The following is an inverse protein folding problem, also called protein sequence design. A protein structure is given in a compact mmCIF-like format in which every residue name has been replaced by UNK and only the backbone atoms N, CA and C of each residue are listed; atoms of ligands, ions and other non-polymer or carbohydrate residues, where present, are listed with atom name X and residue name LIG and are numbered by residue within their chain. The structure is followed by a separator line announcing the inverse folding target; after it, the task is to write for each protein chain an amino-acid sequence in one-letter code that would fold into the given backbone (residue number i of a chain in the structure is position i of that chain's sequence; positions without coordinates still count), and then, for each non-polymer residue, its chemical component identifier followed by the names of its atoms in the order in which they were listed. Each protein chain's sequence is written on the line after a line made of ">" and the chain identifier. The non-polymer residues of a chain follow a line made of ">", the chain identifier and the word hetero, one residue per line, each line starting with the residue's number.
data_IF_409100121704
#
_entry.id   IF_409100121704
#
_cell.length_a   1.000
_cell.length_b   1.000
_cell.length_c   1.000
_cell.angle_alpha   90.00
_cell.angle_beta   90.00
_cell.angle_gamma   90.00
#
_symmetry.space_group_name_H-M   'P 1'
#
loop_
_entity.id
_entity.type
_entity.pdbx_description
1 polymer ?
#
# COMPACT_ATOMS: atom_id res chain seq x y z
N UNK A 1 9.00 25.56 8.10
CA UNK A 1 9.21 24.33 8.65
C UNK A 1 8.10 23.15 8.49
N UNK A 2 6.87 23.86 8.75
CA UNK A 2 5.43 23.08 8.68
C UNK A 2 5.70 22.43 7.52
N UNK A 3 5.66 23.09 6.44
CA UNK A 3 5.16 22.43 4.81
C UNK A 3 6.00 21.39 4.48
N UNK A 4 7.58 20.99 5.26
CA UNK A 4 7.77 19.48 5.20
C UNK A 4 7.38 18.52 5.32
N UNK A 5 7.08 18.47 6.71
CA UNK A 5 6.53 17.44 7.68
C UNK A 5 5.56 16.96 6.56
N UNK A 6 4.22 17.95 6.19
CA UNK A 6 3.60 17.16 5.11
C UNK A 6 3.82 16.30 4.03
N UNK A 7 4.82 16.57 3.75
CA UNK A 7 5.47 15.67 2.44
C UNK A 7 5.92 14.23 3.01
N UNK A 8 5.37 14.23 4.17
CA UNK A 8 5.33 12.70 5.11
C UNK A 8 4.17 12.45 5.86
N UNK A 9 2.94 13.14 5.94
CA UNK A 9 1.86 12.74 6.34
C UNK A 9 1.39 12.06 5.38
N UNK A 10 0.47 10.49 5.33
CA UNK A 10 -0.15 9.55 4.36
C UNK A 10 -1.89 9.67 4.58
N UNK A 11 -2.39 9.23 3.46
CA UNK A 11 -3.82 9.09 3.56
C UNK A 11 -3.82 7.82 3.28
N UNK A 12 -4.69 6.80 3.72
CA UNK A 12 -4.96 5.57 2.99
C UNK A 12 -3.29 4.53 2.81
N UNK A 13 -2.39 4.86 3.31
CA UNK A 13 -1.19 4.14 3.26
C UNK A 13 -0.68 5.09 1.83
N UNK A 14 -0.84 5.95 1.67
CA UNK A 14 -0.32 6.90 0.08
C UNK A 14 0.46 8.19 1.08
N UNK A 15 1.34 8.21 0.76
CA UNK A 15 2.11 9.35 1.38
C UNK A 15 2.38 10.11 0.38
N UNK A 16 2.11 11.58 0.78
CA UNK A 16 2.03 12.65 0.12
C UNK A 16 2.70 12.91 -0.77
N UNK A 17 4.09 12.84 -0.70
CA UNK A 17 5.49 12.68 -1.23
C UNK A 17 5.44 12.42 -2.60
N UNK A 18 4.74 10.90 -2.91
CA UNK A 18 4.53 10.07 -4.09
C UNK A 18 3.08 10.36 -4.23
N UNK A 19 2.40 10.79 -3.69
CA UNK A 19 0.63 10.80 -4.21
C UNK A 19 0.69 11.34 -5.92
N UNK A 20 1.06 12.21 -5.99
CA UNK A 20 1.18 12.35 -7.92
C UNK A 20 1.56 11.41 -8.80
N UNK A 21 2.51 10.67 -8.05
CA UNK A 21 2.67 9.30 -9.07
C UNK A 21 2.41 7.95 -8.75
N UNK A 22 1.62 8.28 -7.49
CA UNK A 22 0.47 6.81 -7.08
C UNK A 22 -0.59 7.16 -7.89
N UNK A 23 -1.16 8.18 -8.23
CA UNK A 23 -2.55 8.57 -9.62
C UNK A 23 -1.98 8.61 -10.77
N UNK A 24 -0.72 8.96 -11.37
CA UNK A 24 -0.53 8.55 -12.80
C UNK A 24 -0.41 7.42 -12.88
N UNK A 25 -0.19 6.13 -11.79
CA UNK A 25 0.32 4.79 -11.88
C UNK A 25 -1.19 3.94 -12.07
N UNK A 26 -1.96 4.78 -11.59
CA UNK A 26 -3.74 4.14 -11.90
C UNK A 26 -3.99 4.22 -13.18
N UNK A 27 -3.62 4.94 -14.04
CA UNK A 27 -4.09 4.94 -15.63
C UNK A 27 -3.29 4.25 -16.26
N UNK A 28 -2.14 3.80 -15.79
CA UNK A 28 -1.16 2.47 -16.56
C UNK A 28 -1.77 0.91 -15.61
N UNK A 29 -2.38 0.74 -14.64
CA UNK A 29 -3.04 -0.62 -14.69
C UNK A 29 -4.00 -1.09 -14.87
N UNK A 30 -4.07 -2.50 -15.53
CA UNK A 30 -5.73 -2.63 -15.71
C UNK A 30 -6.93 -2.79 -14.35
N UNK A 31 -7.57 -2.33 -14.89
CA UNK A 31 -8.97 -2.63 -13.62
C UNK A 31 -9.14 -4.21 -13.13
N UNK A 32 -8.91 -4.81 -13.74
CA UNK A 32 -8.94 -6.21 -13.59
C UNK A 32 -7.38 -7.17 -14.42
N UNK A 33 -7.45 -8.28 -13.65
CA UNK A 33 -6.20 -9.36 -14.12
C UNK A 33 -4.61 -8.73 -13.60
N UNK A 34 -4.02 -9.46 -14.57
CA UNK A 34 -2.13 -9.03 -14.59
C UNK A 34 -1.59 -7.74 -15.46
N UNK A 35 -0.75 -6.51 -15.37
CA UNK A 35 0.01 -6.05 -16.06
C UNK A 35 -0.12 -6.44 -17.46
N UNK A 36 -0.18 -5.64 -18.60
CA UNK A 36 0.60 -6.37 -19.89
C UNK A 36 2.02 -6.66 -19.78
N UNK A 37 2.31 -7.82 -20.20
CA UNK A 37 3.88 -8.24 -20.12
C UNK A 37 4.48 -7.82 -19.05
N UNK A 38 3.74 -8.43 -18.07
CA UNK A 38 3.67 -8.26 -16.23
C UNK A 38 5.82 -8.94 -15.77
N UNK A 39 6.09 -9.82 -17.07
CA UNK A 39 7.63 -9.93 -17.30
C UNK A 39 8.53 -9.19 -17.27
N UNK A 40 8.16 -8.12 -18.17
CA UNK A 40 8.78 -6.79 -18.19
C UNK A 40 8.36 -5.90 -18.00
N UNK A 41 7.09 -5.59 -17.01
CA UNK A 41 6.52 -4.70 -15.94
C UNK A 41 6.53 -5.10 -14.57
N UNK A 42 7.84 -5.48 -14.35
CA UNK A 42 7.49 -6.21 -12.28
C UNK A 42 7.23 -5.38 -11.93
N UNK A 43 7.98 -4.13 -11.59
CA UNK A 43 7.74 -3.07 -10.80
C UNK A 43 6.36 -2.85 -10.78
N UNK A 44 5.66 -2.47 -11.64
CA UNK A 44 4.55 -2.19 -12.30
C UNK A 44 3.32 -3.42 -11.85
N UNK A 45 3.36 -4.23 -11.87
CA UNK A 45 2.76 -5.47 -11.66
C UNK A 45 3.00 -5.09 -9.93
N UNK A 46 4.24 -5.51 -9.54
CA UNK A 46 3.79 -5.41 -8.12
C UNK A 46 3.15 -4.12 -7.49
N UNK A 47 3.43 -2.97 -7.90
CA UNK A 47 2.59 -1.59 -7.59
C UNK A 47 0.91 -2.23 -7.59
N UNK A 48 0.59 -2.75 -8.98
CA UNK A 48 -0.92 -3.23 -8.69
C UNK A 48 -1.28 -4.32 -7.43
N UNK A 49 -0.30 -5.09 -7.33
CA UNK A 49 -0.82 -5.72 -6.65
C UNK A 49 -0.88 -5.18 -4.89
N UNK A 50 0.25 -4.61 -4.37
CA UNK A 50 0.29 -3.81 -2.95
C UNK A 50 -0.66 -2.66 -3.18
N UNK A 51 -0.89 -2.42 -3.95
CA UNK A 51 -2.06 -1.16 -4.35
C UNK A 51 -3.33 -1.99 -3.56
N UNK A 52 -3.90 -3.17 -4.26
CA UNK A 52 -4.81 -4.18 -3.57
C UNK A 52 -4.79 -4.82 -2.32
N UNK A 53 -3.59 -4.48 -1.88
CA UNK A 53 -3.49 -5.22 -0.52
C UNK A 53 -3.65 -4.03 0.34
N UNK A 54 -2.64 -2.68 0.30
CA UNK A 54 -3.50 -1.47 0.82
C UNK A 54 -4.85 -1.59 1.09
N UNK A 55 -5.39 -1.47 0.27
CA UNK A 55 -6.59 -0.74 -0.23
C UNK A 55 -7.60 -2.23 0.93
N UNK A 56 -7.36 -3.49 1.06
CA UNK A 56 -7.66 -4.34 1.54
C UNK A 56 -7.74 -4.47 3.06
N UNK A 57 -6.20 -3.91 3.30
CA UNK A 57 -6.03 -3.32 4.65
C UNK A 57 -6.82 -2.20 5.59
N UNK A 58 -7.18 -1.27 4.81
CA UNK A 58 -7.73 0.50 5.25
C UNK A 58 -9.38 -0.18 5.22
N UNK A 59 -9.75 -0.72 4.11
CA UNK A 59 -11.19 -1.11 3.67
C UNK A 59 -11.54 -2.31 4.54
N UNK A 60 -11.48 -3.69 4.63
CA UNK A 60 -11.58 -4.32 6.22
C UNK A 60 -10.90 -5.22 7.12
N UNK A 61 -9.64 -4.56 6.94
CA UNK A 61 -8.81 -5.51 7.97
C UNK A 61 -7.82 -6.43 7.56
N UNK A 62 -7.62 -6.47 5.64
CA UNK A 62 -6.92 -7.24 5.34
C UNK A 62 -7.49 -8.61 5.21
N UNK A 63 -8.63 -9.04 5.30
CA UNK A 63 -9.50 -10.52 5.29
C UNK A 63 -9.59 -10.95 3.95
N UNK A 64 -9.39 -10.57 3.22
CA UNK A 64 -9.17 -10.88 1.86
C UNK A 64 -7.89 -11.37 1.24
N UNK A 65 -6.97 -10.29 1.38
CA UNK A 65 -5.54 -10.26 0.99
C UNK A 65 -4.72 -10.71 1.98
N UNK A 66 -4.34 -11.03 3.34
CA UNK A 66 -3.66 -11.64 4.23
C UNK A 66 -2.59 -12.44 3.43
N UNK A 67 -3.15 -13.51 2.48
CA UNK A 67 -1.55 -14.09 2.35
C UNK A 67 -0.57 -13.31 1.05
N UNK A 68 -1.18 -12.15 0.30
CA UNK A 68 -0.80 -11.56 -0.36
C UNK A 68 0.06 -10.18 0.29
N UNK A 69 -0.26 -9.84 1.54
CA UNK A 69 0.04 -8.67 2.64
C UNK A 69 2.00 -8.88 2.13
N UNK A 70 2.83 -9.95 2.01
CA UNK A 70 4.63 -9.67 1.73
C UNK A 70 4.78 -9.01 0.56
N UNK A 71 3.92 -8.70 -0.37
CA UNK A 71 3.98 -8.10 -1.47
C UNK A 71 4.64 -6.84 -0.79
N UNK A 72 4.20 -6.09 0.30
CA UNK A 72 4.33 -4.94 1.10
C UNK A 72 5.49 -5.11 1.87
N UNK A 73 6.10 -6.24 2.01
CA UNK A 73 7.59 -7.03 2.69
C UNK A 73 7.00 -7.00 4.55
N UNK A 74 5.43 -6.71 4.66
CA UNK A 74 5.03 -6.69 6.03
C UNK A 74 4.77 -8.08 6.48
N UNK A 75 4.59 -8.13 7.29
CA UNK A 75 3.68 -10.10 8.55
C UNK A 75 2.42 -9.39 9.01
N UNK A 76 1.79 -10.07 9.10
CA UNK A 76 0.39 -10.09 10.07
C UNK A 76 0.81 -9.60 11.29
N UNK A 77 1.67 -9.91 11.66
CA UNK A 77 1.81 -9.59 13.02
C UNK A 77 2.26 -7.72 13.67
N UNK A 78 2.82 -7.36 12.29
CA UNK A 78 3.18 -5.72 12.14
C UNK A 78 2.51 -5.17 11.97
N UNK A 79 1.40 -5.38 11.51
CA UNK A 79 -0.07 -4.65 12.21
C UNK A 79 -0.94 -5.34 12.90
N UNK A 80 -1.31 -3.84 13.95
CA UNK A 80 -1.95 -3.85 14.76
C UNK A 80 -3.66 -3.79 14.50
N UNK A 81 -4.03 -4.71 13.22
CA UNK A 81 -5.43 -4.84 13.32
C UNK A 81 -6.23 -5.61 14.00
N UNK A 82 -7.43 -4.64 14.25
CA UNK A 82 -8.51 -4.99 14.48
C UNK A 82 -8.67 -6.33 14.78
N UNK A 83 -8.96 -6.99 15.96
CA UNK A 83 -9.35 -8.75 16.20
C UNK A 83 -10.10 -9.03 17.16
N UNK A 84 -11.10 -9.98 17.19
CA UNK A 84 -12.14 -9.93 17.67
C UNK A 84 -11.72 -11.12 18.70
N UNK A 85 -11.66 -11.27 20.00
CA UNK A 85 -11.13 -12.49 20.81
C UNK A 85 -12.65 -13.51 21.49
N UNK A 86 -13.11 -14.39 20.90
CA UNK A 86 -14.38 -14.89 21.49
C UNK A 86 -15.53 -13.83 21.53
N UNK A 87 -16.28 -14.68 22.62
CA UNK A 87 -17.66 -13.68 22.97
C UNK A 87 -16.90 -12.56 23.94
N UNK A 88 -16.10 -11.83 24.28
CA UNK A 88 -15.64 -11.15 25.56
C UNK A 88 -14.71 -10.08 24.94
N UNK A 89 -14.17 -9.55 23.89
CA UNK A 89 -13.34 -8.57 23.45
C UNK A 89 -12.77 -8.49 22.05
N UNK A 90 -13.12 -7.10 21.97
CA UNK A 90 -12.77 -6.31 20.79
C UNK A 90 -11.56 -5.80 20.86
N UNK A 91 -10.62 -6.24 20.37
CA UNK A 91 -9.40 -5.14 20.25
C UNK A 91 -9.25 -4.44 19.15
N UNK A 92 -9.64 -2.72 19.35
CA UNK A 92 -9.51 -1.61 18.09
C UNK A 92 -8.30 -1.54 17.68
N UNK A 93 -8.05 -1.77 16.26
CA UNK A 93 -6.79 -1.41 15.53
C UNK A 93 -6.11 -0.50 15.56
N UNK A 94 -5.01 -0.12 15.88
CA UNK A 94 -3.90 1.01 16.18
C UNK A 94 -3.57 1.73 14.41
N UNK A 95 -4.69 1.73 14.14
CA UNK A 95 -4.75 2.78 12.89
C UNK A 95 -3.93 3.79 12.32
N UNK A 96 -3.29 4.52 13.31
CA UNK A 96 -2.14 5.42 13.32
C UNK A 96 -0.98 4.55 12.75
N UNK A 97 -0.57 3.58 13.77
CA UNK A 97 0.29 2.58 12.95
C UNK A 97 0.68 2.21 12.09
N UNK A 98 -0.25 1.39 11.78
CA UNK A 98 -1.24 0.59 10.52
C UNK A 98 -0.76 1.83 9.10
N UNK A 99 -1.11 3.22 8.85
CA UNK A 99 -1.30 4.19 8.50
C UNK A 99 0.58 4.49 7.89
N UNK A 100 1.22 4.17 9.22
CA UNK A 100 2.61 4.40 8.86
C UNK A 100 3.50 3.95 8.53
N UNK A 101 3.21 2.30 9.27
CA UNK A 101 3.64 0.72 8.42
C UNK A 101 3.53 0.88 7.22
N UNK A 102 2.14 0.85 6.47
CA UNK A 102 1.99 0.83 5.07
C UNK A 102 2.40 1.38 4.79
N UNK A 103 2.26 3.07 4.79
CA UNK A 103 3.25 4.34 4.17
C UNK A 103 4.06 4.12 3.85
N UNK A 104 5.05 3.66 4.90
CA UNK A 104 6.56 2.79 4.69
C UNK A 104 6.98 2.25 3.51
N UNK A 105 6.15 1.05 3.59
CA UNK A 105 6.10 -0.06 2.94
C UNK A 105 6.11 0.23 1.12
N UNK A 106 5.03 1.01 1.18
CA UNK A 106 4.16 1.16 0.17
C UNK A 106 4.61 2.52 -1.10
N UNK A 107 5.23 3.41 -0.02
CA UNK A 107 6.05 4.76 -1.17
C UNK A 107 7.37 4.26 -2.22
N UNK A 108 8.30 3.35 -1.79
CA UNK A 108 9.20 2.53 -2.47
C UNK A 108 8.77 2.01 -3.12
N UNK A 109 7.64 1.69 -3.47
CA UNK A 109 7.22 0.89 -4.45
C UNK A 109 6.35 1.65 -5.65
N UNK A 110 5.83 2.70 -4.82
CA UNK A 110 5.39 3.55 -5.81
C UNK A 110 6.43 3.91 -6.45
N UNK A 111 7.27 4.75 -5.91
CA UNK A 111 8.55 4.67 -6.51
C UNK A 111 9.38 4.45 -7.57
N UNK A 112 9.96 2.63 -7.33
CA UNK A 112 10.23 2.04 -8.42
C UNK A 112 9.34 1.46 -9.72
N UNK A 113 7.76 1.03 -9.31
CA UNK A 113 6.84 1.53 -10.45
C UNK A 113 7.15 2.64 -11.39
N UNK A 114 7.19 4.07 -10.56
CA UNK A 114 7.38 5.16 -11.69
C UNK A 114 8.58 5.05 -12.39
N UNK A 115 9.95 4.68 -11.97
CA UNK A 115 11.27 4.45 -12.38
C UNK A 115 10.80 3.62 -13.60
N UNK A 116 10.29 2.25 -13.52
CA UNK A 116 10.16 1.56 -14.24
C UNK A 116 9.55 2.29 -15.57
N UNK A 117 8.27 3.24 -15.59
CA UNK A 117 7.57 3.45 -16.18
C UNK A 117 7.90 5.11 -16.95
N UNK A 118 9.37 5.38 -16.57
CA UNK A 118 10.21 6.18 -17.05
C UNK A 118 9.16 7.82 -16.66
N UNK A 119 8.93 7.74 -15.55
CA UNK A 119 7.88 9.01 -15.11
C UNK A 119 9.12 9.48 -14.37
N UNK A 120 10.15 9.40 -13.32
CA UNK A 120 11.18 9.91 -12.69
C UNK A 120 12.38 9.26 -12.90
N UNK A 121 13.55 9.65 -12.67
CA UNK A 121 14.58 9.08 -12.88
C UNK A 121 15.40 9.09 -11.40
#
# INVERSE_FOLDING_TARGET
>A
MEKQAELFTSEWGVRNDVEHLYNALQDKIPAMGMVKNANKNRHLETFRKAQNVTYDIFNNGLINRGKSLKVLGLKKDDLPLPEYYGRNGYFPGNWERIEFLVSEAFAPIIQRAAEEQGMIN
#
